data_IF_013258494010
#
_entry.id   IF_013258494010
#
_cell.length_a   1.000
_cell.length_b   1.000
_cell.length_c   1.000
_cell.angle_alpha   90.00
_cell.angle_beta   90.00
_cell.angle_gamma   90.00
#
_symmetry.space_group_name_H-M   'P 1'
#
loop_
_entity.id
_entity.type
_entity.pdbx_description
1 polymer ?
#
# COMPACT_ATOMS: atom_id res chain seq x y z
N UNK A 1 -20.52 -57.85 -57.97
CA UNK A 1 -19.98 -56.25 -57.29
C UNK A 1 -21.06 -55.99 -56.96
N UNK A 2 -20.29 -55.62 -55.51
CA UNK A 2 -21.72 -54.84 -54.60
C UNK A 2 -21.36 -53.69 -55.00
N UNK A 3 -22.40 -53.03 -55.48
CA UNK A 3 -22.70 -51.62 -55.74
C UNK A 3 -22.53 -50.81 -54.29
N UNK A 4 -21.23 -49.80 -54.19
CA UNK A 4 -20.98 -48.93 -53.50
C UNK A 4 -22.28 -47.54 -53.33
N UNK A 5 -22.98 -47.80 -52.32
CA UNK A 5 -23.86 -46.83 -52.63
C UNK A 5 -23.27 -45.67 -51.80
N UNK A 6 -22.66 -44.50 -51.90
CA UNK A 6 -21.75 -43.36 -52.03
C UNK A 6 -23.28 -42.07 -51.17
N UNK A 7 -24.21 -42.58 -51.66
CA UNK A 7 -25.21 -41.21 -50.68
C UNK A 7 -25.69 -41.68 -49.75
N UNK A 8 -25.77 -43.56 -49.41
CA UNK A 8 -25.89 -43.74 -48.00
C UNK A 8 -24.80 -43.62 -47.58
N UNK A 9 -23.50 -43.87 -47.58
CA UNK A 9 -22.12 -43.77 -46.82
C UNK A 9 -22.29 -41.99 -46.14
N UNK A 10 -22.93 -40.99 -47.07
CA UNK A 10 -22.49 -39.53 -46.80
C UNK A 10 -23.48 -39.52 -46.01
N UNK A 11 -24.62 -39.98 -45.77
CA UNK A 11 -25.91 -39.97 -44.89
C UNK A 11 -25.69 -40.35 -43.18
N UNK A 12 -24.59 -41.39 -43.26
CA UNK A 12 -24.10 -42.22 -42.05
C UNK A 12 -23.00 -41.71 -40.92
N UNK A 13 -23.17 -41.69 -39.44
CA UNK A 13 -22.39 -41.24 -38.91
C UNK A 13 -20.76 -41.22 -39.06
N UNK A 14 -20.00 -40.54 -38.81
CA UNK A 14 -18.74 -40.41 -38.40
C UNK A 14 -18.12 -41.82 -38.17
N UNK A 15 -18.43 -42.31 -37.15
CA UNK A 15 -18.11 -43.74 -36.85
C UNK A 15 -18.34 -45.16 -37.90
N UNK A 16 -19.73 -45.09 -38.32
CA UNK A 16 -19.99 -45.86 -39.72
C UNK A 16 -19.42 -45.46 -40.44
N UNK A 17 -19.36 -44.81 -41.24
CA UNK A 17 -18.46 -44.46 -42.15
C UNK A 17 -17.15 -44.80 -42.23
N UNK A 18 -16.40 -44.71 -41.23
CA UNK A 18 -15.14 -45.36 -40.76
C UNK A 18 -14.73 -46.92 -40.64
N UNK A 19 -16.14 -47.44 -40.93
CA UNK A 19 -16.27 -48.94 -40.66
C UNK A 19 -16.50 -49.32 -42.34
N UNK A 20 -16.99 -48.54 -42.74
CA UNK A 20 -17.49 -49.02 -44.20
C UNK A 20 -16.27 -48.99 -44.97
N UNK A 21 -15.94 -47.45 -44.99
CA UNK A 21 -14.53 -47.71 -45.93
C UNK A 21 -13.41 -48.48 -45.46
N UNK A 22 -13.07 -49.14 -44.07
CA UNK A 22 -12.53 -50.40 -44.08
C UNK A 22 -12.45 -51.27 -44.43
N UNK A 23 -14.00 -51.87 -44.15
CA UNK A 23 -14.66 -52.84 -44.89
C UNK A 23 -14.28 -53.19 -46.34
N UNK A 24 -14.64 -51.73 -47.02
CA UNK A 24 -14.69 -51.18 -48.43
C UNK A 24 -13.54 -51.56 -49.07
N UNK A 25 -12.24 -51.13 -48.50
CA UNK A 25 -11.28 -51.32 -48.64
C UNK A 25 -10.82 -52.86 -48.54
N UNK A 26 -10.75 -53.58 -47.29
CA UNK A 26 -10.62 -55.20 -47.20
C UNK A 26 -11.05 -56.05 -48.38
N UNK A 27 -12.75 -55.79 -48.47
CA UNK A 27 -13.44 -56.36 -50.20
C UNK A 27 -12.14 -56.22 -51.29
N UNK A 28 -11.92 -55.18 -51.57
CA UNK A 28 -11.25 -54.96 -53.26
C UNK A 28 -9.73 -55.45 -52.57
N UNK A 29 -9.23 -55.36 -51.30
CA UNK A 29 -8.11 -56.42 -51.80
C UNK A 29 -7.88 -57.84 -51.61
N UNK A 30 -9.08 -58.28 -51.09
CA UNK A 30 -9.34 -59.99 -51.05
C UNK A 30 -9.80 -60.20 -52.83
N UNK A 31 -10.73 -59.28 -54.05
CA UNK A 31 -10.21 -59.06 -55.01
C UNK A 31 -10.04 -57.81 -55.98
N UNK A 32 -8.58 -57.66 -56.37
CA UNK A 32 -8.44 -56.75 -56.78
C UNK A 32 -8.87 -56.44 -58.12
N UNK A 33 -9.34 -57.55 -58.96
CA UNK A 33 -9.64 -57.58 -60.41
C UNK A 33 -11.07 -57.24 -60.49
N UNK A 34 -12.14 -57.54 -59.75
CA UNK A 34 -13.48 -56.46 -60.00
C UNK A 34 -13.72 -55.59 -59.12
N UNK A 35 -12.65 -55.08 -57.61
CA UNK A 35 -12.48 -53.67 -57.26
C UNK A 35 -12.93 -52.87 -57.95
N UNK A 36 -13.79 -51.67 -57.45
CA UNK A 36 -14.07 -50.13 -57.56
C UNK A 36 -12.90 -49.58 -57.11
N UNK A 37 -11.80 -49.31 -57.04
CA UNK A 37 -10.96 -48.48 -56.52
C UNK A 37 -11.38 -46.55 -56.26
N UNK A 38 -11.97 -46.52 -57.10
CA UNK A 38 -12.75 -45.03 -57.06
C UNK A 38 -13.10 -44.89 -56.23
N UNK A 39 -14.39 -46.05 -56.01
CA UNK A 39 -15.64 -45.30 -55.09
C UNK A 39 -14.76 -46.28 -53.73
N UNK A 40 -13.99 -46.74 -53.76
CA UNK A 40 -13.44 -47.28 -52.36
C UNK A 40 -12.26 -45.92 -51.95
N UNK A 41 -12.10 -45.42 -52.72
CA UNK A 41 -10.81 -43.87 -52.23
C UNK A 41 -11.93 -42.58 -51.96
N UNK A 42 -13.24 -42.67 -52.73
CA UNK A 42 -14.44 -41.61 -52.11
C UNK A 42 -14.77 -42.16 -50.93
N UNK A 43 -15.13 -43.44 -50.47
CA UNK A 43 -15.38 -43.88 -49.10
C UNK A 43 -14.33 -43.51 -48.30
N UNK A 44 -13.32 -43.77 -48.12
CA UNK A 44 -11.76 -43.86 -47.42
C UNK A 44 -11.70 -42.20 -47.45
N UNK A 45 -12.04 -41.15 -48.41
CA UNK A 45 -11.97 -39.58 -48.12
C UNK A 45 -13.21 -38.80 -47.34
N UNK A 46 -14.36 -39.79 -47.77
CA UNK A 46 -15.71 -39.14 -46.54
C UNK A 46 -15.37 -40.29 -45.23
N UNK A 47 -14.65 -40.73 -44.93
CA UNK A 47 -14.29 -41.34 -43.70
C UNK A 47 -12.91 -40.93 -42.64
N UNK A 48 -12.31 -39.88 -43.53
CA UNK A 48 -11.69 -38.96 -42.70
C UNK A 48 -12.06 -37.87 -42.22
N UNK A 49 -11.56 -37.45 -41.04
CA UNK A 49 -12.61 -36.38 -40.23
C UNK A 49 -11.95 -35.44 -41.34
N UNK A 50 -12.71 -34.22 -41.50
CA UNK A 50 -12.53 -33.24 -42.24
C UNK A 50 -11.83 -32.05 -41.31
N UNK A 51 -10.19 -32.16 -41.56
CA UNK A 51 -9.63 -31.33 -40.60
C UNK A 51 -10.14 -29.65 -40.95
N UNK A 52 -10.72 -28.87 -39.86
CA UNK A 52 -11.33 -28.29 -39.55
C UNK A 52 -10.49 -26.82 -40.85
N UNK A 53 -10.77 -26.61 -41.70
CA UNK A 53 -9.92 -25.95 -42.50
C UNK A 53 -9.94 -24.48 -41.67
N UNK A 54 -8.91 -23.91 -41.62
CA UNK A 54 -8.52 -22.26 -40.79
C UNK A 54 -9.85 -21.64 -41.27
N UNK A 55 -10.03 -20.85 -40.10
CA UNK A 55 -11.46 -20.13 -40.75
C UNK A 55 -10.45 -18.72 -41.57
N UNK A 56 -11.22 -18.67 -42.97
CA UNK A 56 -11.27 -18.69 -43.98
C UNK A 56 -11.19 -16.46 -44.27
N UNK A 57 -10.01 -16.23 -43.74
CA UNK A 57 -9.70 -14.80 -43.58
C UNK A 57 -10.62 -13.83 -44.05
N UNK A 58 -11.44 -13.07 -43.70
CA UNK A 58 -12.36 -11.58 -44.78
C UNK A 58 -11.07 -10.89 -44.58
N UNK A 59 -11.48 -10.35 -45.96
CA UNK A 59 -10.32 -9.74 -47.15
C UNK A 59 -10.59 -8.04 -45.99
N UNK A 60 -8.95 -7.80 -47.09
CA UNK A 60 -8.82 -5.92 -46.90
C UNK A 60 -8.52 -5.21 -45.81
N UNK A 61 -7.55 -5.57 -45.24
CA UNK A 61 -6.51 -4.53 -44.74
C UNK A 61 -5.10 -4.15 -45.31
N UNK A 62 -4.47 -3.77 -45.59
CA UNK A 62 -2.79 -3.83 -46.13
C UNK A 62 -2.40 -4.79 -45.29
N UNK A 63 -1.64 -6.18 -45.52
CA UNK A 63 -0.83 -6.90 -44.44
C UNK A 63 0.47 -6.31 -43.93
N UNK A 64 0.25 -5.89 -42.68
CA UNK A 64 0.92 -5.82 -41.81
C UNK A 64 1.36 -6.72 -41.65
N UNK A 65 2.83 -6.90 -41.63
CA UNK A 65 3.98 -8.13 -40.88
C UNK A 65 3.93 -8.66 -39.83
N UNK A 66 3.39 -7.56 -39.26
CA UNK A 66 2.69 -8.34 -37.82
C UNK A 66 1.27 -8.79 -37.46
N UNK A 67 1.49 -9.99 -36.79
CA UNK A 67 -0.28 -10.57 -35.99
C UNK A 67 -0.81 -9.44 -35.16
N UNK A 68 -2.43 -9.04 -35.70
CA UNK A 68 -3.45 -8.37 -34.81
C UNK A 68 -2.72 -8.02 -33.73
N UNK A 69 -3.44 -7.11 -32.54
CA UNK A 69 -3.67 -7.26 -31.01
C UNK A 69 -4.66 -8.22 -31.26
N UNK A 70 -4.76 -8.51 -30.21
CA UNK A 70 -5.85 -9.45 -29.13
C UNK A 70 -5.56 -9.33 -27.90
N UNK A 71 -6.46 -8.99 -27.25
CA UNK A 71 -6.94 -9.56 -25.85
C UNK A 71 -8.08 -9.00 -25.10
N UNK A 72 -8.38 -10.80 -24.63
CA UNK A 72 -9.61 -10.92 -24.14
C UNK A 72 -9.75 -11.88 -23.14
N UNK A 73 -11.06 -11.77 -22.06
CA UNK A 73 -11.05 -12.76 -21.38
C UNK A 73 -11.22 -14.15 -21.59
N UNK A 74 -10.26 -14.94 -20.92
CA UNK A 74 -10.40 -16.90 -20.76
C UNK A 74 -11.05 -17.07 -19.92
N UNK A 75 -12.63 -17.68 -19.87
CA UNK A 75 -13.23 -18.09 -18.95
C UNK A 75 -12.23 -19.15 -18.25
N UNK A 76 -12.87 -18.94 -16.63
CA UNK A 76 -12.02 -20.16 -15.67
C UNK A 76 -12.43 -21.67 -15.58
N UNK A 77 -13.64 -21.84 -16.93
CA UNK A 77 -13.85 -23.01 -17.05
C UNK A 77 -13.15 -23.35 -18.08
N UNK A 78 -11.71 -23.06 -18.64
CA UNK A 78 -11.27 -23.54 -19.80
C UNK A 78 -10.09 -24.52 -19.39
N UNK A 79 -10.06 -25.40 -19.72
CA UNK A 79 -9.18 -26.51 -18.28
C UNK A 79 -7.92 -26.47 -19.59
N UNK A 80 -6.91 -26.56 -18.63
CA UNK A 80 -5.33 -27.23 -19.88
C UNK A 80 -5.87 -27.57 -21.10
N UNK A 81 -6.51 -29.05 -20.95
CA UNK A 81 -6.78 -29.70 -22.08
C UNK A 81 -7.67 -29.49 -22.69
N UNK A 82 -8.12 -28.02 -23.15
CA UNK A 82 -9.35 -26.99 -24.13
C UNK A 82 -8.40 -26.79 -24.45
N UNK A 83 -7.16 -25.79 -24.07
CA UNK A 83 -6.62 -25.10 -24.28
C UNK A 83 -4.82 -25.10 -25.40
N UNK A 84 -4.82 -26.64 -24.71
CA UNK A 84 -4.10 -26.85 -25.33
C UNK A 84 -2.11 -26.19 -25.21
N UNK A 85 -1.30 -26.39 -26.34
CA UNK A 85 -0.03 -25.74 -25.79
C UNK A 85 -0.30 -24.59 -25.72
N UNK A 86 -0.13 -24.02 -25.00
CA UNK A 86 0.18 -22.38 -25.41
C UNK A 86 1.70 -22.09 -25.67
N UNK A 87 1.71 -21.10 -26.63
CA UNK A 87 3.08 -20.84 -27.29
C UNK A 87 3.51 -19.58 -26.53
N UNK A 88 4.72 -19.70 -26.33
CA UNK A 88 5.56 -18.53 -25.48
C UNK A 88 5.94 -17.14 -26.25
N UNK A 89 5.92 -16.27 -25.85
CA UNK A 89 6.35 -15.31 -25.94
C UNK A 89 7.61 -14.50 -25.54
N UNK A 90 8.64 -13.97 -26.63
CA UNK A 90 9.82 -13.45 -26.13
C UNK A 90 9.62 -12.38 -26.03
N UNK A 91 10.09 -11.64 -24.87
CA UNK A 91 9.52 -10.17 -24.81
C UNK A 91 11.10 -9.45 -23.99
N UNK A 92 11.28 -8.41 -25.16
CA UNK A 92 12.63 -8.26 -24.59
C UNK A 92 12.00 -6.41 -24.55
N UNK A 93 12.50 -5.83 -23.28
CA UNK A 93 12.19 -4.57 -22.59
C UNK A 93 13.71 -3.43 -22.88
N UNK A 94 12.83 -2.35 -23.19
CA UNK A 94 14.15 -0.96 -23.44
C UNK A 94 15.69 -1.56 -22.81
N UNK A 95 15.49 -1.85 -21.44
CA UNK A 95 16.42 -2.00 -20.56
C UNK A 95 17.60 -3.31 -21.28
N UNK A 96 16.85 -3.89 -22.40
CA UNK A 96 17.50 -5.30 -22.76
C UNK A 96 17.52 -6.56 -22.17
N UNK A 97 16.33 -6.16 -20.84
CA UNK A 97 15.90 -7.37 -20.13
C UNK A 97 14.87 -8.21 -20.65
N UNK A 98 15.43 -9.63 -20.83
CA UNK A 98 14.34 -10.82 -21.55
C UNK A 98 13.14 -11.33 -20.56
N UNK A 99 12.13 -11.88 -21.14
CA UNK A 99 11.39 -12.39 -20.43
C UNK A 99 10.94 -13.52 -21.16
N UNK A 100 10.44 -14.60 -20.90
CA UNK A 100 9.50 -15.55 -22.16
C UNK A 100 8.66 -16.02 -20.86
N UNK A 101 7.34 -15.51 -21.64
CA UNK A 101 5.55 -15.85 -20.77
C UNK A 101 4.85 -16.50 -21.78
N UNK A 102 4.16 -17.20 -21.58
CA UNK A 102 2.91 -18.26 -22.61
C UNK A 102 1.93 -17.67 -22.48
N UNK A 103 1.77 -17.11 -24.05
CA UNK A 103 0.74 -16.29 -24.42
C UNK A 103 -1.07 -17.27 -24.71
N UNK A 104 -1.61 -17.38 -23.07
CA UNK A 104 -2.51 -18.59 -23.20
C UNK A 104 -3.38 -18.05 -24.56
N UNK A 105 -4.34 -18.79 -24.83
CA UNK A 105 -5.41 -18.39 -26.28
C UNK A 105 -6.25 -19.50 -26.53
N UNK A 106 -7.55 -19.04 -26.79
CA UNK A 106 -8.52 -20.15 -26.80
C UNK A 106 -8.15 -20.56 -28.24
N UNK A 107 -8.52 -21.91 -28.59
CA UNK A 107 -8.91 -22.66 -29.80
C UNK A 107 -9.38 -21.78 -30.59
N UNK A 108 -9.36 -21.78 -31.99
CA UNK A 108 -9.72 -20.90 -32.93
C UNK A 108 -9.71 -19.33 -33.05
N UNK A 109 -9.52 -18.99 -31.72
CA UNK A 109 -9.58 -17.01 -31.10
C UNK A 109 -7.60 -17.12 -32.45
N UNK A 110 -7.04 -15.65 -32.31
CA UNK A 110 -6.10 -15.02 -32.58
C UNK A 110 -5.48 -15.42 -31.23
N UNK A 111 -4.24 -15.11 -31.17
CA UNK A 111 -2.75 -15.33 -30.11
C UNK A 111 -3.37 -14.11 -28.93
N UNK A 112 -3.68 -14.35 -27.83
CA UNK A 112 -4.13 -13.76 -27.28
C UNK A 112 -2.54 -12.91 -26.50
N UNK A 113 -2.42 -11.79 -27.06
CA UNK A 113 -0.32 -11.07 -26.79
C UNK A 113 -1.19 -10.26 -25.60
N UNK A 114 -2.21 -9.61 -25.15
CA UNK A 114 -2.39 -8.39 -24.03
C UNK A 114 -2.62 -9.62 -22.84
N UNK A 115 -2.96 -10.82 -22.89
CA UNK A 115 -3.49 -11.86 -21.76
C UNK A 115 -1.41 -12.52 -21.59
N UNK A 116 -0.89 -12.30 -22.99
CA UNK A 116 0.95 -12.66 -22.97
C UNK A 116 1.56 -11.73 -22.09
N UNK A 117 1.66 -10.57 -22.38
CA UNK A 117 1.86 -9.56 -21.96
C UNK A 117 1.98 -9.41 -20.58
N UNK A 118 0.64 -9.29 -20.19
CA UNK A 118 0.63 -9.42 -18.83
C UNK A 118 0.95 -10.26 -17.90
N UNK A 119 1.21 -11.23 -18.41
CA UNK A 119 2.04 -12.52 -17.57
C UNK A 119 3.73 -12.13 -18.07
N UNK A 120 4.02 -11.66 -19.03
CA UNK A 120 5.94 -11.46 -18.82
C UNK A 120 5.87 -9.87 -17.76
N UNK A 121 4.80 -9.28 -17.76
CA UNK A 121 5.20 -7.91 -16.61
C UNK A 121 5.04 -8.57 -15.31
N UNK A 122 4.00 -9.14 -15.17
CA UNK A 122 4.35 -10.00 -14.15
C UNK A 122 5.79 -10.55 -13.36
N UNK A 123 6.19 -11.73 -14.31
CA UNK A 123 7.33 -12.16 -14.27
C UNK A 123 8.68 -11.01 -14.31
N UNK A 124 8.45 -10.02 -15.00
CA UNK A 124 9.42 -8.71 -14.62
C UNK A 124 9.59 -8.25 -13.41
N UNK A 125 8.39 -8.02 -12.82
CA UNK A 125 8.26 -7.48 -11.99
C UNK A 125 8.30 -7.87 -10.49
N UNK A 126 7.96 -9.38 -10.87
CA UNK A 126 8.67 -10.51 -9.72
C UNK A 126 10.02 -11.00 -9.84
N UNK A 127 10.86 -10.48 -10.58
CA UNK A 127 12.20 -10.75 -10.37
C UNK A 127 12.98 -9.57 -9.85
N UNK A 128 12.50 -8.42 -10.39
CA UNK A 128 13.14 -7.28 -9.41
C UNK A 128 12.87 -7.19 -8.01
N UNK A 129 11.31 -7.98 -7.51
CA UNK A 129 10.84 -7.95 -6.32
C UNK A 129 11.82 -9.00 -5.62
N UNK A 130 12.52 -9.87 -6.14
CA UNK A 130 13.54 -10.88 -5.29
C UNK A 130 14.63 -10.36 -5.46
N UNK A 131 14.85 -9.77 -6.41
CA UNK A 131 16.52 -8.89 -6.36
C UNK A 131 16.20 -7.64 -5.17
N UNK A 132 15.41 -7.65 -4.83
CA UNK A 132 15.22 -6.61 -3.24
C UNK A 132 14.85 -7.55 -2.29
N UNK A 133 15.05 -8.81 -2.39
CA UNK A 133 14.51 -10.22 -1.67
C UNK A 133 13.21 -9.69 -0.73
N UNK A 134 12.21 -9.07 -1.58
CA UNK A 134 10.47 -9.34 -1.34
C UNK A 134 9.92 -10.72 -2.18
N UNK A 135 8.59 -10.41 -1.65
CA UNK A 135 8.25 -11.25 -2.52
C UNK A 135 7.64 -10.87 -3.60
N UNK A 136 6.83 -12.45 -4.81
CA UNK A 136 6.44 -11.80 -6.17
C UNK A 136 4.56 -11.04 -5.64
N UNK A 137 4.49 -11.21 -4.62
CA UNK A 137 3.34 -10.95 -4.33
C UNK A 137 3.05 -9.01 -4.39
N UNK A 138 4.31 -8.35 -3.82
CA UNK A 138 4.43 -7.75 -3.66
C UNK A 138 5.21 -6.41 -4.76
N UNK A 139 4.83 -7.11 -6.00
CA UNK A 139 5.62 -6.57 -7.00
C UNK A 139 5.16 -5.60 -8.35
N UNK A 140 3.53 -5.10 -7.82
CA UNK A 140 3.16 -4.47 -8.66
C UNK A 140 3.40 -2.95 -8.77
N UNK A 141 4.28 -2.98 -7.44
CA UNK A 141 4.50 -1.16 -7.46
C UNK A 141 6.03 -1.00 -8.13
N UNK A 142 6.40 -2.04 -9.02
CA UNK A 142 7.54 -2.11 -9.90
C UNK A 142 7.28 -1.48 -11.47
N UNK A 143 7.90 -0.77 -11.87
CA UNK A 143 7.57 0.34 -13.43
C UNK A 143 7.92 -0.59 -14.17
N UNK A 144 7.42 -0.90 -15.27
CA UNK A 144 7.73 -1.69 -16.54
C UNK A 144 8.20 -1.19 -17.72
N UNK A 145 9.47 -1.13 -18.25
CA UNK A 145 10.21 -0.23 -19.59
C UNK A 145 9.15 -0.42 -20.19
N UNK A 146 9.46 0.44 -21.56
CA UNK A 146 8.99 0.16 -22.97
C UNK A 146 9.31 -1.16 -23.59
N UNK A 147 8.53 -1.64 -24.84
CA UNK A 147 8.50 -3.26 -25.32
C UNK A 147 9.63 -2.46 -26.03
N UNK A 148 10.58 -2.98 -26.27
CA UNK A 148 11.82 -3.15 -27.77
C UNK A 148 11.38 -4.44 -28.33
N UNK A 149 11.34 -5.25 -28.03
CA UNK A 149 10.97 -6.31 -29.54
C UNK A 149 9.85 -7.75 -29.08
N UNK A 150 9.01 -7.98 -29.27
CA UNK A 150 8.30 -9.30 -29.18
C UNK A 150 7.96 -10.19 -30.22
N UNK A 151 8.94 -11.35 -29.85
CA UNK A 151 8.88 -12.77 -31.00
C UNK A 151 8.26 -13.95 -30.47
N UNK A 152 7.35 -14.66 -30.76
CA UNK A 152 6.68 -15.78 -30.29
C UNK A 152 7.44 -17.25 -30.95
N UNK A 153 6.87 -18.35 -30.24
CA UNK A 153 7.70 -19.47 -30.74
C UNK A 153 7.10 -19.85 -31.77
N UNK A 154 5.62 -19.48 -32.48
CA UNK A 154 5.02 -19.84 -33.65
C UNK A 154 5.23 -18.89 -34.58
N UNK A 155 6.80 -18.73 -34.52
CA UNK A 155 6.91 -17.38 -35.65
C UNK A 155 6.02 -15.67 -35.98
N UNK A 156 4.74 -15.68 -34.89
CA UNK A 156 4.06 -14.25 -35.28
C UNK A 156 5.38 -13.11 -34.57
N UNK A 157 5.35 -12.40 -35.10
CA UNK A 157 5.50 -11.16 -34.66
C UNK A 157 4.67 -10.00 -34.55
N UNK A 158 4.94 -9.10 -33.33
CA UNK A 158 4.24 -7.92 -32.96
C UNK A 158 4.90 -6.83 -33.50
N UNK A 159 3.98 -5.82 -33.20
CA UNK A 159 4.63 -4.18 -33.05
C UNK A 159 4.68 -3.93 -31.79
N UNK A 160 6.18 -3.78 -31.67
CA UNK A 160 6.56 -3.26 -30.32
C UNK A 160 6.05 -1.95 -29.80
N UNK A 161 5.84 -1.04 -30.92
CA UNK A 161 4.79 0.16 -30.43
C UNK A 161 3.64 0.25 -30.19
N UNK A 162 2.98 -0.34 -31.12
CA UNK A 162 1.71 -0.44 -30.60
C UNK A 162 1.31 -1.38 -29.53
N UNK A 163 1.70 -2.45 -29.31
CA UNK A 163 2.28 -3.32 -27.66
C UNK A 163 2.37 -2.26 -26.94
N UNK A 164 3.54 -1.40 -26.65
CA UNK A 164 3.91 -0.64 -26.07
C UNK A 164 3.11 0.56 -25.29
N UNK A 165 2.42 1.08 -26.13
CA UNK A 165 1.31 1.89 -25.96
C UNK A 165 0.10 1.71 -25.67
N UNK A 166 -0.53 0.47 -25.98
CA UNK A 166 -1.38 -0.32 -25.51
C UNK A 166 -1.83 -0.48 -24.16
N UNK A 167 0.09 -1.13 -23.39
CA UNK A 167 0.32 -1.73 -22.45
C UNK A 167 0.87 -0.60 -21.58
N UNK A 168 0.89 0.50 -21.98
CA UNK A 168 1.55 2.14 -21.25
C UNK A 168 1.06 2.04 -19.76
N UNK A 169 -0.64 2.23 -19.12
CA UNK A 169 -0.92 1.91 -17.82
C UNK A 169 -0.38 0.61 -17.51
N UNK A 170 -0.79 -0.67 -17.96
CA UNK A 170 -0.23 -1.54 -16.77
C UNK A 170 0.87 -1.57 -16.90
N UNK A 171 1.80 -1.14 -17.43
CA UNK A 171 3.27 -1.23 -17.55
C UNK A 171 3.70 -0.29 -16.14
N UNK A 172 2.94 0.92 -15.56
CA UNK A 172 2.97 1.99 -14.70
C UNK A 172 3.57 1.20 -12.97
N UNK A 173 4.01 2.22 -12.23
CA UNK A 173 4.60 1.29 -10.90
C UNK A 173 5.26 3.02 -10.07
N UNK A 174 5.52 3.02 -8.98
CA UNK A 174 6.52 3.83 -8.59
C UNK A 174 7.63 3.29 -8.53
N UNK A 175 8.61 2.08 -8.54
CA UNK A 175 9.63 1.96 -8.13
C UNK A 175 10.16 1.44 -9.59
N UNK A 176 10.93 2.34 -10.21
CA UNK A 176 11.96 2.52 -11.45
C UNK A 176 13.04 1.59 -11.14
N UNK A 177 12.76 0.57 -11.58
CA UNK A 177 14.60 -0.15 -11.15
C UNK A 177 15.34 -0.20 -12.23
N UNK A 178 15.73 0.79 -12.83
CA UNK A 178 15.76 0.87 -14.37
C UNK A 178 16.73 2.28 -14.41
N UNK A 179 16.10 3.59 -13.70
CA UNK A 179 16.95 4.63 -12.99
C UNK A 179 17.60 3.94 -11.45
N UNK A 180 17.29 3.17 -11.03
CA UNK A 180 18.01 3.02 -9.64
C UNK A 180 19.02 2.20 -9.65
N UNK A 181 19.04 1.24 -10.83
CA UNK A 181 20.30 0.58 -11.56
C UNK A 181 21.60 1.34 -11.63
N UNK A 182 21.21 3.04 -12.38
CA UNK A 182 22.87 3.25 -12.57
C UNK A 182 23.11 3.84 -11.14
N UNK A 183 22.03 4.42 -10.36
CA UNK A 183 22.46 5.04 -9.30
C UNK A 183 23.20 3.70 -8.35
N UNK A 184 22.85 2.75 -8.32
CA UNK A 184 23.73 1.69 -7.55
C UNK A 184 24.74 1.18 -8.22
N UNK A 185 24.54 1.55 -9.13
CA UNK A 185 26.22 0.86 -9.97
C UNK A 185 27.56 1.69 -9.45
N UNK A 186 27.49 2.83 -8.96
CA UNK A 186 28.36 4.06 -8.33
C UNK A 186 28.20 3.61 -6.12
N UNK A 187 27.61 2.36 -6.06
CA UNK A 187 27.59 1.63 -4.67
C UNK A 187 28.58 0.75 -4.57
N UNK A 188 29.54 0.79 -3.49
CA UNK A 188 30.11 -0.88 -3.51
C UNK A 188 29.36 -2.00 -2.88
N UNK A 189 29.72 -2.90 -3.75
CA UNK A 189 29.22 -4.48 -3.35
C UNK A 189 29.15 -5.10 -1.66
N UNK A 190 30.49 -4.31 -1.33
CA UNK A 190 31.08 -5.08 -0.28
C UNK A 190 31.62 -3.58 0.79
N UNK A 191 31.06 -3.23 1.41
CA UNK A 191 31.32 -1.81 2.44
C UNK A 191 31.70 -2.05 3.70
N UNK A 192 32.95 -1.57 4.50
CA UNK A 192 33.07 -1.70 5.78
C UNK A 192 31.93 -1.41 6.77
N UNK A 193 31.91 -2.34 8.14
CA UNK A 193 31.11 -2.21 8.94
C UNK A 193 29.91 -0.77 9.00
N UNK A 194 28.63 -1.30 8.51
CA UNK A 194 27.79 -0.63 9.10
C UNK A 194 27.27 0.45 7.72
N UNK A 195 28.42 0.12 6.56
CA UNK A 195 27.85 1.65 5.48
C UNK A 195 26.50 0.44 4.62
N UNK A 196 26.50 1.64 3.60
CA UNK A 196 25.45 0.87 2.90
C UNK A 196 25.71 0.55 2.17
N UNK A 197 25.59 -1.08 1.48
CA UNK A 197 26.14 -1.93 0.53
C UNK A 197 25.21 -1.56 -0.90
N UNK A 198 25.77 -1.98 -2.18
CA UNK A 198 24.42 -1.86 -3.31
C UNK A 198 23.51 -3.03 -3.09
N UNK A 199 23.67 -3.91 -2.28
CA UNK A 199 22.28 -4.98 -2.10
C UNK A 199 21.26 -4.60 -1.06
N UNK A 200 22.00 -3.70 0.10
CA UNK A 200 21.29 -3.10 1.15
C UNK A 200 20.47 -1.83 0.38
N UNK A 201 21.30 -0.93 -0.40
CA UNK A 201 20.44 0.22 -1.63
C UNK A 201 19.09 -0.09 -1.86
N UNK A 202 19.36 -0.69 -2.50
CA UNK A 202 17.95 -1.70 -3.75
C UNK A 202 16.61 -2.38 -2.65
N UNK A 203 17.37 -2.90 -1.89
CA UNK A 203 16.21 -3.19 -0.47
C UNK A 203 15.34 -1.99 0.15
N UNK A 204 16.20 -0.89 0.52
CA UNK A 204 16.31 0.06 1.09
C UNK A 204 15.13 1.20 0.46
N UNK A 205 15.69 1.29 -1.18
CA UNK A 205 14.90 2.45 -1.92
C UNK A 205 13.35 1.35 -2.15
N UNK A 206 13.22 -0.33 -2.30
CA UNK A 206 12.15 -1.11 -2.70
C UNK A 206 11.43 -0.70 -1.20
N UNK A 207 11.69 -0.69 -0.13
CA UNK A 207 10.53 -0.42 0.95
C UNK A 207 10.20 0.80 0.95
N UNK A 208 10.88 1.13 0.95
CA UNK A 208 10.43 2.95 0.55
C UNK A 208 8.60 2.84 -0.30
N UNK A 209 9.14 2.56 -1.38
CA UNK A 209 8.13 2.83 -2.38
C UNK A 209 7.21 1.41 -2.44
N UNK A 210 7.38 0.22 -1.82
CA UNK A 210 6.13 -0.32 -0.92
C UNK A 210 5.50 0.78 -0.27
N UNK A 211 6.13 1.18 1.12
CA UNK A 211 5.54 1.88 2.14
C UNK A 211 4.48 3.25 1.37
N UNK A 212 5.10 3.68 0.81
CA UNK A 212 4.36 4.86 -0.06
C UNK A 212 3.31 4.61 -0.95
N UNK A 213 3.75 3.22 -1.40
CA UNK A 213 2.21 2.81 -2.32
C UNK A 213 1.02 2.63 -1.39
N UNK A 214 1.34 1.36 -0.28
CA UNK A 214 0.39 1.20 0.89
C UNK A 214 -0.29 2.18 1.07
N UNK A 215 0.76 3.92 1.48
CA UNK A 215 0.55 4.54 2.67
C UNK A 215 -0.86 5.47 1.67
N UNK A 216 -0.95 5.19 0.38
CA UNK A 216 -1.90 5.92 -0.33
C UNK A 216 -3.14 5.69 -0.30
N UNK A 217 -3.78 4.35 0.29
CA UNK A 217 -5.10 3.59 0.25
C UNK A 217 -5.12 3.45 2.07
N UNK A 218 -4.29 3.73 2.96
CA UNK A 218 -4.04 3.34 4.52
C UNK A 218 -5.10 4.52 5.43
N UNK A 219 -5.42 4.10 6.33
CA UNK A 219 -6.28 5.04 7.33
C UNK A 219 -5.31 5.82 8.41
N UNK A 220 -5.16 6.53 9.32
CA UNK A 220 -4.33 7.33 9.54
C UNK A 220 -3.17 6.69 10.53
N UNK A 221 -3.77 5.50 11.09
CA UNK A 221 -2.72 4.54 12.21
C UNK A 221 -1.83 4.02 11.36
N UNK A 222 -2.45 3.26 10.49
CA UNK A 222 -0.94 2.45 9.53
C UNK A 222 -0.68 3.40 8.96
N UNK A 223 -1.18 4.86 8.20
CA UNK A 223 -0.15 5.24 7.17
C UNK A 223 0.83 6.44 8.31
N UNK A 224 0.55 6.64 9.36
CA UNK A 224 1.73 7.03 10.22
C UNK A 224 3.01 5.79 10.52
N UNK A 225 2.55 4.68 10.85
CA UNK A 225 3.37 3.56 10.61
C UNK A 225 4.31 3.26 9.42
N UNK A 226 3.81 3.52 8.07
CA UNK A 226 4.31 3.70 7.30
C UNK A 226 5.12 4.56 6.60
N UNK A 227 4.86 5.68 7.13
CA UNK A 227 5.47 6.94 6.97
C UNK A 227 6.97 7.07 8.02
N UNK A 228 6.56 6.45 9.33
CA UNK A 228 7.73 6.19 10.39
C UNK A 228 9.13 5.00 9.36
N UNK A 229 8.38 4.32 8.32
CA UNK A 229 9.22 3.11 8.03
C UNK A 229 9.68 3.61 6.90
N UNK A 230 9.43 4.61 6.11
CA UNK A 230 9.96 5.43 4.92
C UNK A 230 11.00 6.25 5.71
N UNK A 231 10.67 6.76 6.86
CA UNK A 231 11.60 7.88 7.23
C UNK A 231 12.48 7.13 7.86
N UNK A 232 12.51 6.09 8.54
CA UNK A 232 13.59 5.05 8.84
C UNK A 232 14.79 4.53 7.73
N UNK A 233 13.93 4.19 6.70
CA UNK A 233 15.00 3.81 5.59
C UNK A 233 15.81 5.07 4.48
N UNK A 234 15.08 6.54 4.81
CA UNK A 234 16.13 7.33 4.46
C UNK A 234 16.85 7.45 5.23
N UNK A 235 16.90 7.55 6.39
CA UNK A 235 18.25 7.72 7.83
C UNK A 235 18.84 6.93 7.35
N UNK A 236 18.66 5.46 6.93
CA UNK A 236 19.84 4.57 6.91
C UNK A 236 20.21 5.13 5.47
N UNK A 237 19.64 5.20 4.41
CA UNK A 237 20.66 5.65 3.24
C UNK A 237 21.34 7.11 3.60
N UNK A 238 20.95 7.88 4.38
CA UNK A 238 21.75 9.02 4.72
C UNK A 238 23.57 8.31 5.60
N UNK A 239 23.28 7.18 5.56
CA UNK A 239 24.48 6.36 5.91
C UNK A 239 24.54 6.43 7.64
N UNK A 240 23.82 6.94 8.34
CA UNK A 240 23.12 6.20 9.81
C UNK A 240 23.06 5.11 10.01
N UNK A 241 24.11 4.34 11.08
CA UNK A 241 23.83 3.11 11.32
C UNK A 241 22.21 2.89 12.49
N UNK A 242 21.97 1.78 12.35
CA UNK A 242 20.80 1.22 12.92
C UNK A 242 20.92 1.86 14.49
N UNK A 243 21.90 1.74 15.32
CA UNK A 243 21.37 2.35 16.67
C UNK A 243 21.59 4.07 16.63
N UNK A 244 21.98 4.30 15.88
CA UNK A 244 21.98 6.50 15.58
C UNK A 244 20.45 6.58 15.45
N UNK A 245 19.66 5.40 14.08
CA UNK A 245 18.39 5.69 13.66
C UNK A 245 17.72 5.79 14.76
N UNK A 246 17.71 4.65 16.01
CA UNK A 246 17.23 4.44 17.11
C UNK A 246 17.38 5.01 18.38
N UNK A 247 18.59 5.99 18.44
CA UNK A 247 18.69 6.78 18.99
C UNK A 247 17.76 8.44 18.93
N UNK A 248 17.84 8.54 17.65
CA UNK A 248 16.90 9.39 16.87
C UNK A 248 15.26 9.30 17.09
N UNK A 249 14.87 8.21 16.81
CA UNK A 249 13.64 7.95 17.00
C UNK A 249 13.09 8.36 18.87
N UNK A 250 14.24 7.76 19.72
CA UNK A 250 13.70 8.01 21.27
C UNK A 250 13.68 9.35 21.44
N UNK A 251 14.33 9.87 20.88
CA UNK A 251 14.49 11.55 21.05
C UNK A 251 13.22 12.00 20.16
N UNK A 252 12.91 12.02 19.36
CA UNK A 252 11.72 12.73 18.94
C UNK A 252 10.32 12.11 19.91
N UNK A 253 10.11 10.37 20.32
CA UNK A 253 9.24 9.91 20.88
C UNK A 253 9.67 10.75 22.25
N UNK A 254 10.11 11.03 22.86
CA UNK A 254 10.44 11.93 24.31
C UNK A 254 9.93 13.23 23.85
N UNK A 255 10.24 14.07 23.12
CA UNK A 255 9.77 15.59 22.52
C UNK A 255 8.49 15.07 22.58
N UNK A 256 7.72 14.70 22.05
CA UNK A 256 6.56 14.27 21.35
C UNK A 256 5.74 13.92 22.93
N UNK A 257 6.09 13.47 23.84
CA UNK A 257 5.96 12.75 25.02
C UNK A 257 5.84 14.30 26.23
N UNK A 258 7.03 14.41 26.27
CA UNK A 258 6.83 16.06 26.71
C UNK A 258 6.05 17.34 26.42
N UNK A 259 6.31 17.71 24.93
CA UNK A 259 4.88 18.27 24.36
C UNK A 259 3.44 18.16 24.58
N UNK A 260 3.37 17.08 24.77
CA UNK A 260 2.03 16.32 25.39
C UNK A 260 1.76 16.37 26.80
N UNK A 261 2.96 16.26 27.81
CA UNK A 261 2.54 17.27 28.71
C UNK A 261 2.39 18.10 29.11
N UNK A 262 3.34 19.09 28.71
CA UNK A 262 3.28 20.50 28.23
C UNK A 262 1.84 21.15 27.79
N UNK A 263 0.93 20.75 27.06
CA UNK A 263 -0.32 20.82 26.33
C UNK A 263 -1.33 20.25 27.65
N UNK A 264 -1.41 18.99 28.27
CA UNK A 264 -1.79 19.12 29.61
C UNK A 264 -1.95 19.72 31.03
N UNK A 265 -0.55 20.31 30.55
CA UNK A 265 -0.30 21.29 31.96
C UNK A 265 -0.86 22.59 31.65
N UNK A 266 -1.04 23.08 30.28
CA UNK A 266 -1.30 24.17 29.96
C UNK A 266 -2.86 24.62 29.66
N UNK A 267 -3.59 23.34 29.68
CA UNK A 267 -4.78 23.07 29.51
C UNK A 267 -5.52 23.13 31.10
N UNK A 268 -4.68 22.37 31.95
CA UNK A 268 -5.11 22.01 33.36
C UNK A 268 -5.08 23.61 34.02
N UNK A 269 -3.61 24.67 33.38
CA UNK A 269 -3.84 25.96 34.01
C UNK A 269 -4.85 26.44 33.34
N UNK A 270 -5.12 26.93 32.15
CA UNK A 270 -6.29 27.43 32.09
C UNK A 270 -7.65 26.97 32.67
N UNK A 271 -7.58 26.21 32.74
CA UNK A 271 -9.16 25.12 33.31
C UNK A 271 -9.01 26.13 34.70
N UNK A 272 -7.66 25.70 35.63
CA UNK A 272 -7.78 26.41 36.96
C UNK A 272 -8.47 28.16 37.06
N UNK A 273 -7.16 29.09 35.98
CA UNK A 273 -7.53 30.38 35.89
C UNK A 273 -8.89 30.70 35.39
N UNK A 274 -9.73 29.72 34.85
CA UNK A 274 -11.26 30.01 34.63
C UNK A 274 -12.10 29.50 35.81
N UNK A 275 -11.79 28.81 36.09
CA UNK A 275 -12.56 28.39 37.71
C UNK A 275 -12.36 29.75 38.93
N UNK A 276 -10.70 30.34 38.83
CA UNK A 276 -10.68 31.41 39.92
C UNK A 276 -11.48 32.73 39.50
N UNK A 277 -11.66 32.74 37.91
CA UNK A 277 -12.03 34.12 37.95
C UNK A 277 -13.98 33.94 37.60
N UNK A 278 -14.28 33.19 37.71
CA UNK A 278 -15.82 32.42 38.07
C UNK A 278 -15.91 32.70 39.55
N UNK A 279 -14.97 31.79 40.17
CA UNK A 279 -15.23 32.54 42.16
C UNK A 279 -14.90 33.95 42.13
N UNK A 280 -14.39 34.83 41.49
CA UNK A 280 -14.30 36.47 41.97
C UNK A 280 -15.07 36.66 41.56
N UNK A 281 -15.56 36.54 40.15
CA UNK A 281 -17.06 37.23 40.23
C UNK A 281 -18.14 36.55 41.05
N UNK A 282 -18.51 35.69 41.34
CA UNK A 282 -19.50 35.22 42.24
C UNK A 282 -19.14 36.21 43.60
N UNK A 283 -18.08 36.07 43.97
CA UNK A 283 -17.71 36.55 45.15
C UNK A 283 -17.75 38.30 45.07
N UNK A 284 -17.74 39.15 44.13
CA UNK A 284 -17.99 40.36 43.39
C UNK A 284 -19.61 40.49 43.71
N UNK A 285 -20.23 39.40 42.96
CA UNK A 285 -21.56 39.48 42.70
C UNK A 285 -22.43 39.41 44.18
N UNK A 286 -21.87 38.52 45.48
CA UNK A 286 -22.25 38.47 46.69
C UNK A 286 -22.11 39.76 47.76
N UNK A 287 -20.60 40.52 47.18
CA UNK A 287 -20.24 41.53 47.97
C UNK A 287 -21.55 42.75 47.50
N UNK A 288 -22.08 42.86 46.43
CA UNK A 288 -22.43 44.02 45.42
C UNK A 288 -24.41 44.01 46.06
N UNK A 289 -24.40 42.40 45.97
CA UNK A 289 -25.93 42.29 46.71
C UNK A 289 -25.65 42.93 48.28
N UNK A 290 -24.99 42.21 49.32
CA UNK A 290 -24.81 42.27 50.46
C UNK A 290 -24.86 44.14 50.69
N UNK A 291 -24.49 44.95 49.92
CA UNK A 291 -23.72 46.13 50.00
C UNK A 291 -25.46 47.11 49.53
N UNK A 292 -25.99 46.35 48.61
CA UNK A 292 -27.69 46.68 47.90
C UNK A 292 -28.57 46.51 49.23
N UNK A 293 -28.50 45.45 50.27
CA UNK A 293 -29.60 45.12 51.31
C UNK A 293 -28.47 45.63 52.64
N UNK A 294 -27.41 45.95 52.61
CA UNK A 294 -26.99 47.12 54.10
C UNK A 294 -27.91 48.21 54.83
N UNK A 295 -28.42 48.85 53.69
CA UNK A 295 -29.42 49.96 54.40
C UNK A 295 -30.21 49.67 54.19
N UNK A 296 -31.45 48.90 54.13
CA UNK A 296 -32.11 48.27 54.50
C UNK A 296 -32.36 47.20 56.11
N UNK A 297 -31.22 46.81 56.19
CA UNK A 297 -31.00 46.59 57.72
C UNK A 297 -30.76 47.75 58.64
N UNK A 298 -29.99 48.69 57.81
CA UNK A 298 -30.01 49.89 59.01
C UNK A 298 -31.59 50.43 59.73
N UNK A 299 -32.25 50.19 58.27
CA UNK A 299 -33.89 50.96 58.32
C UNK A 299 -34.24 50.44 59.97
N UNK A 300 -34.12 48.94 59.84
CA UNK A 300 -35.13 47.59 60.75
C UNK A 300 -33.81 47.78 62.13
N UNK A 301 -33.04 47.83 61.91
CA UNK A 301 -32.20 48.29 63.34
C UNK A 301 -32.70 49.96 63.74
N UNK A 302 -32.94 50.84 62.66
CA UNK A 302 -33.23 52.25 63.55
C UNK A 302 -34.52 52.17 63.99
N UNK A 303 -35.34 51.55 63.51
CA UNK A 303 -36.71 50.94 63.78
C UNK A 303 -36.68 49.77 65.00
N UNK A 304 -36.07 49.17 65.64
CA UNK A 304 -35.52 48.17 66.78
C UNK A 304 -35.29 49.25 67.82
N UNK A 305 -34.35 50.04 67.62
CA UNK A 305 -33.55 51.01 68.69
C UNK A 305 -34.43 52.11 69.01
N UNK A 306 -35.59 52.18 68.56
CA UNK A 306 -36.66 53.33 68.98
C UNK A 306 -37.83 52.41 69.79
N UNK A 307 -37.77 50.88 69.82
CA UNK A 307 -38.77 50.39 70.92
C UNK A 307 -38.70 49.94 72.15
N UNK A 308 -37.27 49.80 72.51
CA UNK A 308 -36.61 49.68 73.48
C UNK A 308 -36.10 51.09 74.10
N UNK A 309 -36.88 51.56 75.51
CA UNK A 309 -37.01 52.66 76.45
C UNK A 309 -37.71 52.21 77.07
N UNK A 310 -37.57 51.79 78.53
CA UNK A 310 -38.68 51.95 79.61
C UNK A 310 -38.10 52.94 80.25
N UNK A 311 -38.57 53.80 81.10
CA UNK A 311 -38.35 54.72 82.23
C UNK A 311 -37.48 54.33 82.95
N UNK A 312 -36.59 55.61 83.27
CA UNK A 312 -35.49 55.71 84.41
C UNK A 312 -36.47 55.66 86.14
N UNK A 313 -35.46 54.83 87.16
CA UNK A 313 -35.54 54.94 88.53
C UNK A 313 -34.20 54.98 88.80
N UNK A 314 -34.04 55.96 90.06
CA UNK A 314 -32.45 56.42 90.37
C UNK A 314 -32.13 54.80 91.64
N UNK A 315 -30.86 54.51 91.22
CA UNK A 315 -29.94 54.45 92.73
C UNK A 315 -28.53 54.65 92.24
N UNK A 316 -27.79 55.26 92.92
CA UNK A 316 -26.35 55.56 92.51
C UNK A 316 -25.57 54.88 93.89
N UNK A 317 -24.04 54.77 94.28
CA UNK A 317 -23.52 54.88 93.36
C UNK A 317 -22.09 53.94 93.80
N UNK A 318 -21.45 52.98 92.84
CA UNK A 318 -19.96 52.16 93.22
C UNK A 318 -18.97 51.36 92.76
N UNK A 319 -18.21 52.37 92.35
CA UNK A 319 -16.95 52.21 92.27
C UNK A 319 -16.04 50.96 91.48
N UNK A 320 -15.02 51.84 90.25
CA UNK A 320 -14.04 51.04 89.50
C UNK A 320 -14.24 49.61 89.14
N UNK A 321 -13.44 48.94 88.39
CA UNK A 321 -12.52 49.71 87.08
C UNK A 321 -11.87 47.98 86.23
N UNK A 322 -11.22 48.31 85.63
CA UNK A 322 -10.36 49.05 84.55
C UNK A 322 -10.08 48.54 82.64
N UNK A 323 -9.53 49.14 82.55
CA UNK A 323 -9.30 48.72 81.28
C UNK A 323 -7.67 49.98 80.72
N UNK A 324 -7.01 49.42 80.02
CA UNK A 324 -7.01 48.04 78.61
C UNK A 324 -5.69 47.10 78.21
N UNK A 325 -5.49 46.21 77.64
CA UNK A 325 -4.42 46.43 76.79
C UNK A 325 -4.14 45.57 75.12
N UNK A 326 -3.68 46.27 74.59
CA UNK A 326 -3.25 46.12 72.78
C UNK A 326 -2.33 44.63 73.19
N UNK A 327 -1.78 44.40 72.28
CA UNK A 327 -0.42 43.78 71.59
C UNK A 327 -0.78 42.94 70.06
N UNK A 328 -0.39 43.96 69.50
CA UNK A 328 0.11 42.87 67.80
C UNK A 328 1.35 42.67 68.00
N UNK A 329 1.30 41.30 67.27
CA UNK A 329 2.34 40.67 67.21
C UNK A 329 3.02 40.34 65.46
N UNK A 330 4.04 41.28 64.97
CA UNK A 330 4.61 41.39 63.81
C UNK A 330 6.15 40.74 63.65
N UNK A 331 6.17 39.29 63.46
CA UNK A 331 7.54 38.90 62.98
C UNK A 331 7.38 37.75 62.14
N UNK A 332 7.84 38.14 61.14
CA UNK A 332 9.08 38.46 60.22
C UNK A 332 10.15 37.23 60.59
N UNK A 333 10.30 36.98 59.43
CA UNK A 333 11.50 35.57 59.77
C UNK A 333 11.69 35.18 58.18
N UNK A 334 13.07 35.98 57.80
CA UNK A 334 13.41 36.05 56.15
C UNK A 334 13.79 34.04 56.03
N UNK A 335 14.40 33.79 54.93
CA UNK A 335 15.02 32.84 54.31
C UNK A 335 15.64 33.02 52.97
N UNK A 336 16.07 33.96 52.13
CA UNK A 336 16.62 33.95 50.86
C UNK A 336 18.02 33.07 51.23
N UNK A 337 18.22 31.62 50.76
CA UNK A 337 19.62 30.48 50.74
C UNK A 337 19.67 29.78 49.58
N UNK A 338 19.78 29.88 48.39
CA UNK A 338 20.50 28.70 47.76
C UNK A 338 21.80 29.16 47.82
N UNK A 339 22.21 28.21 47.40
CA UNK A 339 23.31 28.06 46.22
C UNK A 339 23.81 26.81 45.45
N UNK A 340 23.82 27.26 44.39
CA UNK A 340 23.91 25.96 43.29
C UNK A 340 25.62 24.89 43.47
N UNK A 341 25.33 23.37 43.35
CA UNK A 341 26.57 22.79 43.41
C UNK A 341 26.27 22.60 42.10
N UNK A 342 28.02 22.07 41.60
CA UNK A 342 28.61 21.98 40.28
C UNK A 342 28.78 20.14 40.07
N UNK A 343 28.51 20.26 38.78
CA UNK A 343 28.79 18.94 38.46
C UNK A 343 29.94 18.80 38.26
N UNK A 344 30.45 17.39 38.61
CA UNK A 344 32.39 16.91 38.24
C UNK A 344 32.36 16.59 36.91
N UNK A 345 33.84 17.27 36.31
CA UNK A 345 33.85 16.58 34.79
C UNK A 345 34.53 15.76 34.67
N UNK A 346 34.23 14.57 33.41
CA UNK A 346 34.88 13.16 33.10
C UNK A 346 36.49 13.25 32.88
N UNK A 347 37.26 12.61 33.61
CA UNK A 347 38.34 12.06 32.72
C UNK A 347 38.56 11.47 31.14
N UNK A 348 38.83 11.86 30.31
CA UNK A 348 39.52 11.67 29.10
C UNK A 348 40.75 10.92 29.17
N UNK A 349 41.50 9.89 27.82
CA UNK A 349 42.81 9.25 28.15
C UNK A 349 42.14 7.24 28.35
N UNK A 350 42.89 6.57 27.51
CA UNK A 350 43.58 6.86 26.41
C UNK A 350 43.35 5.55 25.48
N UNK A 351 44.21 5.98 24.71
CA UNK A 351 44.61 4.99 23.75
C UNK A 351 46.03 4.37 23.45
N UNK A 352 46.01 2.82 23.15
CA UNK A 352 46.98 2.12 22.82
C UNK A 352 46.54 0.68 22.26
N UNK A 353 47.34 -0.09 21.19
CA UNK A 353 47.92 -0.21 20.53
C UNK A 353 47.28 -1.93 19.80
#
# INVERSE_FOLDING_TARGET
>A
MHQIDLTAARAAKASERKGLAILAYDNACQDPGAANWRAVADLLRLAIPATKAAPKASAEAPESRFAPWADYAIPQSANGRRLGKSPVLTVTFACGAVVRAPAVSLPGKPLNIGRGLRIAFAYYRARIARTAGAFSADSDIVTIPAIASIACDNGAEFDATDCSERTAEARRGTFDATALAAEAEAIPEKAPDGAVTRAEFWRVHYRIAMAEAEQSGADETPAAELAATVEDCRLRLSGMCNFEIGARRRAIDKAEAEARRQAEAAAKAEAKAARVAAYLERRRARIAAAEAEAPRLRLVTAAEARAEQPAAADVAPAARSAAPRLAARFLASTSLGAPIARLPVAPRFGASA
#
